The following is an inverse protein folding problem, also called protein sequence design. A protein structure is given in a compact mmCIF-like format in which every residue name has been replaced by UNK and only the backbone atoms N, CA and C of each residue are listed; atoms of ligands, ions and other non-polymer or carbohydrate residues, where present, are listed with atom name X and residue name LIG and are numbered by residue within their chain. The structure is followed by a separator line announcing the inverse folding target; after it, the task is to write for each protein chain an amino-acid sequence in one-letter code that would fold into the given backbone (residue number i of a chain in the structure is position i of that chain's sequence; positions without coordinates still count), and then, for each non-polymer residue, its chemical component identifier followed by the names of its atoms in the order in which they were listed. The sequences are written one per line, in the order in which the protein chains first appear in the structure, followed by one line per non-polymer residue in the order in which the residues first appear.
data_IF_790513587624
#
_entry.id   IF_790513587624
#
_cell.length_a   1.000
_cell.length_b   1.000
_cell.length_c   1.000
_cell.angle_alpha   90.00
_cell.angle_beta   90.00
_cell.angle_gamma   90.00
#
_symmetry.space_group_name_H-M   'P 1'
#
loop_
_entity.id
_entity.type
_entity.pdbx_description
1 polymer ?
#
# COMPACT_ATOMS: atom_id res chain seq x y z
N UNK A 1 5.69 -11.37 13.60
CA UNK A 1 6.36 -11.70 12.33
C UNK A 1 6.16 -10.53 11.35
N UNK A 2 7.57 -9.69 11.34
CA UNK A 2 7.22 -8.95 10.17
C UNK A 2 7.16 -9.01 8.51
N UNK A 3 7.02 -8.84 8.01
CA UNK A 3 6.63 -8.55 6.68
C UNK A 3 7.46 -8.03 5.57
N UNK A 4 8.74 -8.60 4.76
CA UNK A 4 9.34 -7.70 4.04
C UNK A 4 8.44 -6.53 3.14
N UNK A 5 9.11 -5.23 3.56
CA UNK A 5 8.74 -4.30 2.39
C UNK A 5 9.43 -4.04 1.09
N UNK A 6 8.88 -3.67 0.51
CA UNK A 6 9.27 -3.82 -1.53
C UNK A 6 8.50 -2.04 -2.24
N UNK A 7 9.86 -1.69 -2.69
CA UNK A 7 9.57 -0.55 -3.62
C UNK A 7 9.22 -0.48 -4.79
N UNK A 8 7.75 -0.39 -5.39
CA UNK A 8 7.45 -0.86 -6.52
C UNK A 8 7.29 0.77 -7.12
N UNK A 9 7.75 0.80 -8.60
CA UNK A 9 7.69 2.02 -9.08
C UNK A 9 6.39 2.00 -10.01
N UNK A 10 6.01 3.36 -9.58
CA UNK A 10 3.85 3.84 -10.19
C UNK A 10 4.42 5.30 -10.72
N UNK A 11 3.84 5.28 -12.05
CA UNK A 11 4.20 6.74 -12.60
C UNK A 11 5.10 7.47 -12.32
N UNK A 12 6.63 6.82 -12.10
CA UNK A 12 7.95 7.80 -11.50
C UNK A 12 7.97 7.93 -10.50
N UNK A 13 6.87 7.20 -9.21
CA UNK A 13 7.10 7.48 -8.04
C UNK A 13 6.90 5.78 -7.13
N UNK A 14 8.09 6.13 -6.54
CA UNK A 14 7.69 4.64 -5.50
C UNK A 14 7.06 4.48 -4.12
N UNK A 15 6.51 3.59 -4.56
CA UNK A 15 5.16 3.22 -3.67
C UNK A 15 5.64 2.16 -2.72
N UNK A 16 5.72 2.19 -1.74
CA UNK A 16 5.56 1.12 -0.42
C UNK A 16 4.82 0.04 -0.83
N UNK A 17 5.09 -1.31 -0.72
CA UNK A 17 4.68 -2.16 -1.07
C UNK A 17 5.00 -3.12 0.16
N UNK A 18 3.84 -4.08 0.87
CA UNK A 18 3.80 -5.23 1.72
C UNK A 18 3.68 -6.41 1.34
N UNK A 19 5.11 -7.49 0.80
CA UNK A 19 5.00 -8.87 0.26
C UNK A 19 5.44 -9.72 1.40
N UNK A 20 4.33 -10.30 1.14
CA UNK A 20 3.60 -11.75 1.98
C UNK A 20 4.94 -12.62 2.39
N UNK A 21 4.82 -13.87 2.93
CA UNK A 21 5.45 -14.81 3.35
C UNK A 21 5.14 -15.88 2.06
N UNK A 22 3.69 -15.49 1.59
CA UNK A 22 3.32 -16.56 0.58
C UNK A 22 3.17 -15.74 -0.86
N UNK A 23 4.08 -15.10 -1.36
CA UNK A 23 3.95 -14.32 -2.23
C UNK A 23 3.57 -13.43 -2.72
N UNK A 24 2.19 -13.38 -1.87
CA UNK A 24 1.26 -12.13 -2.14
C UNK A 24 2.22 -10.62 -1.88
N UNK A 25 1.67 -9.80 -2.67
CA UNK A 25 1.78 -8.68 -2.89
C UNK A 25 0.84 -7.49 -2.21
N UNK A 26 0.79 -6.73 -1.45
CA UNK A 26 -0.30 -5.51 -1.36
C UNK A 26 0.23 -3.87 -1.15
N UNK A 27 -0.14 -3.22 -1.92
CA UNK A 27 0.46 -2.01 -2.59
C UNK A 27 -0.86 -0.87 -1.94
N UNK A 28 -0.86 0.17 -0.74
CA UNK A 28 -1.46 0.97 -0.35
C UNK A 28 -2.58 1.78 -1.51
N UNK A 29 -3.71 1.67 -1.29
CA UNK A 29 -4.50 2.46 -2.26
C UNK A 29 -4.73 4.07 -2.56
N UNK A 30 -4.47 4.48 -0.99
CA UNK A 30 -4.22 6.08 -0.82
C UNK A 30 -3.59 6.77 -1.50
N UNK A 31 -1.64 6.12 -1.44
CA UNK A 31 -0.68 6.84 -1.89
C UNK A 31 -0.90 7.11 -4.15
N UNK A 32 -1.36 5.95 -4.37
CA UNK A 32 -2.05 5.69 -5.47
C UNK A 32 -3.04 6.88 -5.80
N UNK A 33 -4.63 6.96 -5.17
CA UNK A 33 -5.36 8.13 -5.06
C UNK A 33 -4.43 9.34 -5.01
N UNK A 34 -3.82 9.79 -4.24
CA UNK A 34 -2.86 10.87 -4.11
C UNK A 34 -2.17 11.33 -5.38
N UNK A 35 -1.29 10.51 -6.11
CA UNK A 35 0.09 10.78 -6.84
C UNK A 35 -1.11 10.99 -8.08
N UNK A 36 -2.24 10.23 -8.22
CA UNK A 36 -3.40 10.83 -9.73
C UNK A 36 -4.19 11.91 -9.38
N UNK A 37 -4.07 12.57 -8.10
CA UNK A 37 -5.03 13.61 -7.87
C UNK A 37 -6.82 12.93 -7.86
N UNK A 38 -6.36 11.98 -7.46
CA UNK A 38 -8.36 11.39 -6.99
C UNK A 38 -8.89 11.53 -5.86
N UNK A 39 -10.12 11.62 -5.24
CA UNK A 39 -10.76 11.59 -4.38
C UNK A 39 -10.20 10.96 -3.83
N UNK A 40 -9.12 10.79 -2.54
CA UNK A 40 -9.43 9.48 -1.38
C UNK A 40 -10.73 8.78 -0.87
N UNK A 41 -11.41 9.65 -0.02
CA UNK A 41 -12.91 9.57 0.59
C UNK A 41 -13.89 9.10 -0.83
N UNK A 42 -13.95 9.53 -1.71
CA UNK A 42 -14.71 8.32 -3.03
C UNK A 42 -14.37 7.27 -3.07
N UNK A 43 -12.90 7.61 -3.35
CA UNK A 43 -12.08 6.04 -3.68
C UNK A 43 -12.87 4.42 -2.31
N UNK A 44 -12.31 5.49 -1.54
CA UNK A 44 -12.25 4.32 -0.52
C UNK A 44 -13.74 3.92 -0.30
N UNK A 45 -14.94 4.54 -0.42
CA UNK A 45 -16.34 4.26 -0.64
C UNK A 45 -16.45 3.17 -1.59
N UNK A 46 -15.70 3.55 -2.49
CA UNK A 46 -16.03 2.23 -4.19
C UNK A 46 -15.34 1.11 -3.97
N UNK A 47 -14.28 1.55 -3.31
CA UNK A 47 -13.63 -0.10 -2.90
C UNK A 47 -14.51 -1.08 -2.09
N UNK A 48 -15.29 -0.01 -0.70
CA UNK A 48 -16.01 -1.02 0.13
C UNK A 48 -17.01 -1.35 -0.62
N UNK A 49 -18.06 -0.48 -1.49
CA UNK A 49 -19.01 -0.71 -2.33
C UNK A 49 -18.98 -1.63 -2.89
N UNK A 50 -18.12 -2.15 -3.77
CA UNK A 50 -17.50 -3.05 -4.43
C UNK A 50 -17.54 -4.33 -4.26
N UNK A 51 -18.12 -5.81 -4.84
CA UNK A 51 -18.51 -6.98 -4.03
C UNK A 51 -17.06 -7.58 -4.49
N UNK A 52 -15.99 -7.72 -5.13
CA UNK A 52 -14.69 -8.24 -5.23
C UNK A 52 -13.74 -7.52 -4.46
N UNK A 53 -13.34 -6.36 -4.93
CA UNK A 53 -12.79 -4.89 -3.93
C UNK A 53 -12.63 -4.86 -2.54
N UNK A 54 -14.14 -5.35 -1.79
CA UNK A 54 -13.92 -5.27 -0.37
C UNK A 54 -14.08 -6.64 0.34
N UNK A 55 -14.16 -8.05 -0.89
CA UNK A 55 -13.47 -8.91 -0.07
C UNK A 55 -11.55 -9.29 0.02
N UNK A 56 -11.03 -8.57 -1.06
CA UNK A 56 -9.66 -8.36 -1.24
C UNK A 56 -9.19 -7.24 -0.35
N UNK A 57 -9.72 -6.78 0.26
CA UNK A 57 -9.03 -4.75 0.65
C UNK A 57 -8.93 -5.63 2.12
N UNK A 58 -8.06 -4.77 2.42
CA UNK A 58 -7.66 -4.91 3.87
C UNK A 58 -7.18 -3.52 4.83
N UNK A 59 -6.98 -3.25 5.91
CA UNK A 59 -6.62 -1.64 6.52
C UNK A 59 -5.31 -2.46 7.13
N UNK A 60 -4.74 -1.84 6.57
CA UNK A 60 -2.78 -2.14 7.24
C UNK A 60 -2.39 -0.86 7.75
N UNK A 61 -2.16 -0.94 9.22
CA UNK A 61 -1.15 0.37 9.39
C UNK A 61 0.05 0.12 9.41
N UNK A 62 0.52 1.45 8.15
CA UNK A 62 2.09 1.46 7.13
C UNK A 62 3.00 1.92 8.79
N UNK A 63 2.94 1.55 9.89
CA UNK A 63 4.41 2.44 10.18
C UNK A 63 5.59 2.43 9.44
N UNK A 64 5.98 3.48 9.77
CA UNK A 64 7.12 3.96 8.52
C UNK A 64 8.17 4.03 9.90
N UNK A 65 8.70 2.91 10.14
CA UNK A 65 10.11 2.81 11.07
C UNK A 65 11.44 3.52 9.95
N UNK A 66 12.08 4.22 10.83
CA UNK A 66 13.26 4.70 10.44
C UNK A 66 13.67 3.18 10.00
N UNK A 67 14.57 2.89 9.54
CA UNK A 67 15.44 2.03 9.13
C UNK A 67 16.89 2.60 9.29
N UNK A 68 16.77 2.77 10.39
CA UNK A 68 18.53 3.46 11.16
C UNK A 68 19.38 2.15 10.26
N UNK A 69 19.56 2.44 8.74
CA UNK A 69 20.43 1.50 8.52
C UNK A 69 22.46 2.20 8.98
N UNK A 70 22.68 1.20 9.89
CA UNK A 70 23.91 1.75 10.70
C UNK A 70 24.94 0.92 9.74
N UNK A 71 25.28 1.67 9.27
CA UNK A 71 26.74 1.78 8.26
C UNK A 71 27.09 3.11 8.68
N UNK A 72 28.51 3.53 9.64
CA UNK A 72 29.67 3.70 9.58
C UNK A 72 29.53 5.15 10.53
#
# INVERSE_FOLDING_TARGET
MFAPLLRVVFYADEITAVRLENGRVFIPVRPICEALGLDWSAQYRRINSDMVLSDVSMSVVLTATNINFGFI
#
